data_IF_208343090835
#
_entry.id   IF_208343090835
#
_cell.length_a   1.000
_cell.length_b   1.000
_cell.length_c   1.000
_cell.angle_alpha   90.00
_cell.angle_beta   90.00
_cell.angle_gamma   90.00
#
_symmetry.space_group_name_H-M   'P 1'
#
loop_
_entity.id
_entity.type
_entity.pdbx_description
1 polymer ?
#
# COMPACT_ATOMS: atom_id res chain seq x y z
N UNK A 1 5.20 6.86 -12.05
CA UNK A 1 3.88 7.47 -12.12
C UNK A 1 3.75 7.77 -13.72
N UNK A 2 4.62 8.25 -14.09
CA UNK A 2 4.20 8.70 -15.90
C UNK A 2 3.25 7.42 -16.88
N UNK A 3 4.06 6.17 -16.66
CA UNK A 3 3.21 4.91 -17.17
C UNK A 3 2.07 4.43 -16.34
N UNK A 4 1.91 5.13 -15.65
CA UNK A 4 0.43 4.64 -15.09
C UNK A 4 -0.82 5.54 -15.11
N UNK A 5 -0.28 7.17 -16.18
CA UNK A 5 -1.05 8.18 -16.30
C UNK A 5 -1.78 9.42 -15.51
N UNK A 6 -0.96 9.24 -14.48
CA UNK A 6 -0.36 10.48 -13.16
C UNK A 6 0.06 11.81 -14.81
N UNK A 7 -0.90 12.91 -14.49
CA UNK A 7 -0.52 13.63 -15.19
C UNK A 7 -1.01 14.96 -14.55
N UNK A 8 -1.51 15.12 -13.21
CA UNK A 8 -1.89 16.65 -12.66
C UNK A 8 -1.44 16.62 -11.16
N UNK A 9 -0.99 17.56 -10.64
CA UNK A 9 -0.94 18.07 -9.03
C UNK A 9 -2.54 16.91 -8.91
N UNK A 10 -2.51 16.05 -7.20
CA UNK A 10 -3.37 16.12 -6.67
C UNK A 10 -3.71 13.96 -7.13
N UNK A 11 -2.83 13.91 -7.98
CA UNK A 11 -3.05 12.38 -8.32
C UNK A 11 -1.29 11.66 -8.09
N UNK A 12 -1.91 10.40 -7.83
CA UNK A 12 -0.76 9.64 -7.00
C UNK A 12 -0.68 8.46 -8.13
N UNK A 13 0.88 7.64 -7.70
CA UNK A 13 0.93 6.12 -7.94
C UNK A 13 0.91 5.58 -6.93
N UNK A 14 0.12 4.46 -6.79
CA UNK A 14 0.23 3.60 -5.81
C UNK A 14 0.72 2.06 -6.19
N UNK A 15 2.37 2.16 -6.01
CA UNK A 15 2.47 0.26 -6.87
C UNK A 15 2.95 -0.60 -5.06
N UNK A 16 2.35 -1.23 -5.54
CA UNK A 16 2.38 -2.15 -4.66
C UNK A 16 3.12 -3.79 -4.68
N UNK A 17 4.23 -3.87 -4.79
CA UNK A 17 5.22 -4.44 -4.97
C UNK A 17 5.30 -5.93 -3.36
N UNK A 18 6.79 -5.72 -3.45
CA UNK A 18 7.31 -6.39 -2.48
C UNK A 18 7.47 -5.29 -0.86
N UNK A 19 7.71 -4.25 -1.55
CA UNK A 19 7.60 -2.27 -0.82
C UNK A 19 5.57 -2.17 -1.44
N UNK A 20 5.53 -1.34 -0.76
CA UNK A 20 4.62 -0.40 -1.21
C UNK A 20 5.10 0.78 -0.93
N UNK A 21 4.55 1.75 -2.40
CA UNK A 21 5.06 3.21 -2.42
C UNK A 21 3.99 3.70 -2.94
N UNK A 22 3.67 4.94 -2.32
CA UNK A 22 2.65 5.95 -2.99
C UNK A 22 3.58 7.17 -3.72
N UNK A 23 3.34 8.15 -4.89
CA UNK A 23 3.93 8.51 -5.18
C UNK A 23 3.24 9.52 -6.15
N UNK A 24 2.54 10.77 -5.32
CA UNK A 24 2.36 11.97 -5.45
C UNK A 24 3.01 12.76 -6.01
N UNK A 25 1.85 13.11 -7.53
CA UNK A 25 2.41 14.63 -7.90
C UNK A 25 1.79 15.80 -7.43
N UNK A 26 2.79 16.86 -7.12
CA UNK A 26 2.79 18.21 -6.80
C UNK A 26 3.15 19.18 -7.30
N UNK A 27 2.70 20.76 -7.48
CA UNK A 27 2.88 21.80 -7.69
C UNK A 27 3.99 22.51 -7.17
N UNK A 28 4.75 22.45 -6.48
CA UNK A 28 5.57 23.28 -5.99
C UNK A 28 6.14 23.10 -4.38
N UNK A 29 7.83 22.96 -4.93
CA UNK A 29 8.60 22.03 -3.58
C UNK A 29 8.35 22.94 -2.20
N UNK A 30 8.30 21.96 -1.02
CA UNK A 30 8.14 22.78 -0.07
C UNK A 30 9.28 23.21 0.66
N UNK A 31 8.27 24.26 1.46
CA UNK A 31 10.22 25.38 1.67
C UNK A 31 10.54 24.92 3.15
N UNK A 32 10.99 23.81 3.88
CA UNK A 32 10.39 23.24 5.19
C UNK A 32 11.54 22.24 5.12
N UNK A 33 12.76 22.48 5.82
CA UNK A 33 14.06 21.28 6.56
C UNK A 33 13.17 19.99 6.31
N UNK A 34 12.18 20.08 7.38
CA UNK A 34 11.34 19.31 7.85
C UNK A 34 10.87 17.98 6.57
N UNK A 35 10.41 18.25 5.81
CA UNK A 35 9.90 17.98 4.48
C UNK A 35 11.06 16.43 4.15
N UNK A 36 12.41 17.15 4.35
CA UNK A 36 13.75 16.16 4.08
C UNK A 36 14.20 15.18 5.18
N UNK A 37 14.10 15.80 6.59
CA UNK A 37 14.29 15.27 7.92
C UNK A 37 13.10 13.90 7.81
N UNK A 38 11.87 14.27 7.08
CA UNK A 38 10.87 12.84 7.23
C UNK A 38 11.09 12.30 5.95
N UNK A 39 12.36 12.02 5.39
CA UNK A 39 13.14 11.13 4.44
C UNK A 39 12.13 11.10 3.14
N UNK A 40 11.31 12.35 2.68
CA UNK A 40 10.74 12.70 1.76
C UNK A 40 11.71 13.25 0.59
N UNK A 41 12.03 12.19 -0.47
CA UNK A 41 12.65 13.14 -1.55
C UNK A 41 11.66 14.43 -2.36
N UNK A 42 12.26 15.44 -2.99
CA UNK A 42 11.18 16.00 -4.24
C UNK A 42 12.23 15.71 -5.31
N UNK A 43 11.75 15.41 -6.42
CA UNK A 43 12.29 15.19 -7.73
C UNK A 43 11.16 15.96 -8.77
N UNK A 44 12.20 16.58 -9.49
CA UNK A 44 11.27 17.31 -10.63
C UNK A 44 10.10 15.88 -11.62
N UNK A 45 9.53 16.29 -11.96
CA UNK A 45 8.19 15.55 -12.65
C UNK A 45 8.92 15.89 -14.50
N UNK A 46 9.02 14.84 -14.90
CA UNK A 46 9.84 14.70 -16.57
C UNK A 46 8.76 16.26 -17.30
N UNK A 47 7.97 16.51 -17.50
CA UNK A 47 7.10 17.09 -18.06
C UNK A 47 6.92 18.53 -17.40
N UNK A 48 7.57 19.03 -16.86
CA UNK A 48 7.93 19.89 -15.54
C UNK A 48 6.69 20.46 -14.91
N UNK A 49 5.78 19.55 -15.36
CA UNK A 49 4.66 20.18 -14.47
C UNK A 49 4.51 20.04 -12.62
N UNK A 50 5.46 19.65 -12.33
CA UNK A 50 5.41 19.93 -11.01
C UNK A 50 6.87 19.00 -10.46
N UNK A 51 6.38 18.07 -9.02
CA UNK A 51 7.46 17.54 -8.75
C UNK A 51 6.83 16.12 -7.96
N UNK A 52 7.57 14.67 -7.90
CA UNK A 52 7.02 13.68 -7.07
C UNK A 52 7.70 13.19 -5.87
N UNK A 53 7.22 12.91 -4.70
CA UNK A 53 8.15 12.53 -3.90
C UNK A 53 7.35 10.99 -3.59
N UNK A 54 8.20 10.27 -2.71
CA UNK A 54 8.22 9.22 -2.66
C UNK A 54 7.49 8.93 -1.03
N UNK A 55 6.09 8.58 -0.94
CA UNK A 55 5.90 7.66 0.59
C UNK A 55 5.64 6.24 0.32
N UNK A 56 7.11 5.82 0.92
CA UNK A 56 6.91 4.34 1.45
C UNK A 56 7.16 3.33 2.33
N UNK A 57 6.81 2.29 2.31
CA UNK A 57 6.93 1.14 3.37
C UNK A 57 7.45 -0.09 2.87
N UNK A 58 8.32 -0.05 3.63
CA UNK A 58 9.59 -1.23 3.34
C UNK A 58 8.61 -2.86 3.50
N UNK A 59 7.45 -2.87 4.24
CA UNK A 59 6.58 -3.91 4.67
C UNK A 59 5.17 -3.46 3.64
N UNK A 60 5.26 -4.41 2.94
CA UNK A 60 4.11 -4.23 1.57
C UNK A 60 3.77 -5.41 0.96
N UNK A 61 3.40 -6.12 -0.34
CA UNK A 61 3.27 -7.51 -0.27
C UNK A 61 3.94 -8.66 -0.09
N UNK A 62 5.47 -7.96 0.58
CA UNK A 62 6.06 -8.92 1.22
C UNK A 62 5.28 -9.82 2.35
N UNK A 63 4.57 -8.52 3.31
CA UNK A 63 3.89 -9.32 4.47
C UNK A 63 2.68 -10.45 3.89
N UNK A 64 2.04 -9.95 3.19
CA UNK A 64 0.99 -10.75 2.39
C UNK A 64 1.01 -12.01 2.07
N UNK A 65 2.91 -12.00 1.22
CA UNK A 65 3.37 -13.25 0.95
C UNK A 65 3.77 -13.61 2.32
N UNK A 66 4.00 -13.60 3.46
CA UNK A 66 4.58 -14.21 4.58
C UNK A 66 2.76 -14.82 5.44
N UNK A 67 1.79 -13.63 4.67
CA UNK A 67 0.70 -14.67 5.32
C UNK A 67 0.43 -15.74 5.19
N UNK A 68 0.38 -15.69 3.35
CA UNK A 68 -0.12 -16.84 2.51
C UNK A 68 1.45 -17.92 2.40
N UNK A 69 2.50 -17.77 2.90
CA UNK A 69 3.13 -18.88 2.80
C UNK A 69 3.25 -19.47 4.69
N UNK A 70 2.86 -19.13 5.55
CA UNK A 70 3.25 -19.42 6.76
C UNK A 70 2.05 -19.75 7.53
N UNK A 71 0.83 -18.57 7.36
CA UNK A 71 -0.40 -19.17 7.92
C UNK A 71 -1.56 -19.57 7.21
N UNK A 72 -1.55 -19.52 6.12
CA UNK A 72 -2.59 -19.66 4.92
C UNK A 72 -1.94 -20.93 3.65
N UNK A 73 -1.04 -21.71 4.06
CA UNK A 73 -0.40 -22.44 3.28
C UNK A 73 -1.34 -23.74 3.37
N UNK A 74 -2.11 -23.86 3.98
CA UNK A 74 -3.52 -25.05 3.98
C UNK A 74 -4.12 -25.21 2.47
N UNK A 75 -4.08 -23.05 1.80
CA UNK A 75 -4.97 -23.23 0.60
C UNK A 75 -4.27 -23.84 -0.16
N UNK A 76 -3.37 -24.19 -0.21
CA UNK A 76 -2.01 -24.32 -1.39
C UNK A 76 -2.75 -25.53 -2.68
N UNK A 77 -3.05 -26.77 -1.29
CA UNK A 77 -4.40 -27.89 -2.40
C UNK A 77 -5.67 -27.10 -2.73
N UNK A 78 -6.31 -26.55 -2.31
CA UNK A 78 -7.56 -26.40 -2.45
C UNK A 78 -6.84 -24.78 -3.80
N UNK A 79 -6.30 -24.34 -3.77
CA UNK A 79 -6.06 -23.47 -4.96
C UNK A 79 -5.76 -24.30 -6.30
N UNK A 80 -4.78 -25.07 -5.91
CA UNK A 80 -3.94 -26.09 -6.92
C UNK A 80 -5.40 -27.20 -7.58
N UNK A 81 -6.60 -27.28 -7.10
CA UNK A 81 -7.77 -28.37 -7.43
C UNK A 81 -8.59 -27.13 -7.73
N UNK A 82 -8.28 -26.23 -7.46
CA UNK A 82 -9.82 -24.88 -8.28
C UNK A 82 -9.07 -24.53 -9.42
N UNK A 83 -7.77 -24.62 -10.00
CA UNK A 83 -6.96 -24.04 -11.14
C UNK A 83 -6.80 -22.45 -10.54
N UNK A 84 -6.73 -21.83 -9.34
CA UNK A 84 -6.87 -20.84 -9.07
C UNK A 84 -5.56 -20.13 -7.92
N UNK A 85 -5.35 -18.92 -7.96
CA UNK A 85 -4.13 -18.87 -6.58
C UNK A 85 -4.96 -19.03 -5.53
N UNK A 86 -3.64 -18.56 -4.29
CA UNK A 86 -4.41 -18.71 -2.82
C UNK A 86 -4.70 -17.55 -2.60
N UNK A 87 -4.35 -16.37 -3.31
CA UNK A 87 -4.85 -14.96 -3.57
C UNK A 87 -5.96 -14.87 -3.70
N UNK A 88 -6.78 -15.32 -4.69
CA UNK A 88 -8.19 -15.62 -4.94
C UNK A 88 -8.80 -16.16 -4.27
N UNK A 89 -8.27 -17.23 -3.73
CA UNK A 89 -9.36 -17.88 -2.33
C UNK A 89 -9.35 -16.84 -1.03
N UNK A 90 -8.44 -16.22 -0.85
CA UNK A 90 -7.62 -15.03 0.28
C UNK A 90 -8.85 -14.38 -0.21
N UNK A 91 -8.93 -13.42 -1.73
CA UNK A 91 -9.78 -12.39 -1.62
C UNK A 91 -11.18 -12.58 -1.44
N UNK A 92 -11.95 -13.79 -1.83
CA UNK A 92 -13.11 -14.51 -2.02
C UNK A 92 -13.52 -14.86 -0.33
N UNK A 93 -12.84 -15.05 0.62
CA UNK A 93 -13.04 -15.49 1.92
C UNK A 93 -12.90 -14.37 2.66
N UNK A 94 -12.35 -13.21 2.31
CA UNK A 94 -12.04 -11.83 3.31
C UNK A 94 -13.43 -11.18 3.76
N UNK A 95 -13.85 -10.93 5.16
CA UNK A 95 -14.23 -10.50 5.68
C UNK A 95 -15.37 -8.81 4.86
N UNK A 96 -15.84 -8.69 4.57
CA UNK A 96 -16.28 -7.22 4.00
C UNK A 96 -15.83 -6.08 4.71
N UNK A 97 -16.30 -6.51 6.07
CA UNK A 97 -16.67 -5.44 6.86
C UNK A 97 -15.08 -5.01 7.96
N UNK A 98 -14.83 -4.09 8.61
CA UNK A 98 -13.54 -4.35 9.97
C UNK A 98 -13.43 -5.69 10.55
N UNK A 99 -12.23 -6.26 11.15
CA UNK A 99 -12.88 -6.62 12.26
C UNK A 99 -12.06 -6.78 13.49
N UNK A 100 -11.88 -5.57 13.45
CA UNK A 100 -11.70 -5.15 15.20
C UNK A 100 -10.17 -5.58 15.16
N UNK A 101 -9.21 -6.23 14.58
CA UNK A 101 -8.23 -6.38 15.14
C UNK A 101 -7.14 -5.44 14.53
N UNK A 102 -6.39 -5.14 15.17
CA UNK A 102 -5.13 -4.26 14.76
C UNK A 102 -4.11 -4.84 14.36
N UNK A 103 -3.31 -4.93 13.67
CA UNK A 103 -2.13 -5.23 13.26
C UNK A 103 -1.00 -3.78 13.04
N UNK A 104 0.03 -4.25 13.27
CA UNK A 104 1.44 -3.36 12.93
C UNK A 104 2.24 -4.01 11.95
N UNK A 105 2.38 -3.99 10.74
CA UNK A 105 3.08 -4.80 9.86
C UNK A 105 4.55 -4.74 9.73
N UNK A 106 5.00 -4.49 10.79
CA UNK A 106 6.30 -4.05 11.02
C UNK A 106 7.43 -5.46 11.17
N UNK A 107 6.86 -6.49 10.22
CA UNK A 107 7.98 -7.82 9.80
C UNK A 107 9.32 -7.62 9.89
N UNK A 108 9.87 -6.61 8.98
CA UNK A 108 11.12 -6.33 9.11
C UNK A 108 11.28 -5.15 9.36
N UNK A 109 10.90 -4.53 10.21
CA UNK A 109 11.11 -3.11 11.01
C UNK A 109 10.38 -2.49 10.16
N UNK A 110 10.17 -1.22 11.08
CA UNK A 110 9.85 -0.05 10.64
C UNK A 110 10.56 0.92 9.53
N UNK A 111 10.36 1.03 8.18
CA UNK A 111 11.20 1.31 7.00
C UNK A 111 10.45 2.22 6.55
N UNK A 112 11.10 3.43 5.34
CA UNK A 112 11.03 4.25 5.05
C UNK A 112 10.83 5.63 4.77
N UNK A 113 9.38 6.07 4.77
CA UNK A 113 8.78 7.54 5.08
C UNK A 113 7.53 7.53 6.06
N UNK A 114 7.51 8.50 6.66
CA UNK A 114 8.49 9.68 7.40
C UNK A 114 9.46 8.49 8.28
N UNK A 115 9.49 7.90 8.94
CA UNK A 115 10.60 7.47 10.23
C UNK A 115 11.02 6.34 9.97
N UNK A 116 11.80 6.42 10.43
CA UNK A 116 13.18 4.46 10.10
C UNK A 116 12.93 4.01 11.61
N UNK A 117 12.66 2.88 11.74
CA UNK A 117 12.97 2.53 13.66
C UNK A 117 12.49 0.73 12.91
N UNK A 118 13.98 0.34 12.85
CA UNK A 118 14.86 -1.11 12.66
C UNK A 118 14.50 -1.68 13.31
N UNK A 119 14.60 -1.54 14.71
CA UNK A 119 13.86 -2.26 15.84
C UNK A 119 12.31 -2.54 16.21
N UNK A 120 11.77 -1.78 15.16
CA UNK A 120 10.29 -2.17 15.73
C UNK A 120 9.94 -3.69 14.90
N UNK A 121 8.55 -4.16 15.12
CA UNK A 121 8.27 -5.56 15.39
C UNK A 121 6.96 -5.43 15.24
N UNK A 122 6.27 -6.35 13.93
CA UNK A 122 5.10 -7.04 13.75
C UNK A 122 4.43 -6.93 15.00
N UNK A 123 2.70 -6.85 15.27
CA UNK A 123 1.72 -7.10 16.69
C UNK A 123 0.65 -7.24 15.91
N UNK A 124 0.28 -8.49 17.04
CA UNK A 124 -1.29 -8.77 16.09
C UNK A 124 -2.07 -8.27 17.29
N UNK A 125 -2.77 -7.35 17.83
CA UNK A 125 -3.82 -7.15 19.04
C UNK A 125 -5.28 -7.68 18.41
N UNK A 126 -6.20 -7.66 19.64
CA UNK A 126 -7.45 -7.98 19.61
C UNK A 126 -7.81 -9.19 19.35
N UNK A 127 -7.11 -10.33 19.65
CA UNK A 127 -7.06 -11.33 18.95
C UNK A 127 -8.09 -12.59 19.91
N UNK A 128 -9.27 -13.33 19.56
CA UNK A 128 -10.09 -14.06 20.32
C UNK A 128 -10.13 -15.38 19.64
N UNK A 129 -11.28 -16.24 20.76
CA UNK A 129 -11.02 -17.44 20.23
C UNK A 129 -11.95 -17.96 18.97
N UNK A 130 -13.17 -16.93 19.02
CA UNK A 130 -13.54 -16.52 17.43
C UNK A 130 -12.82 -15.52 15.81
N UNK A 131 -11.69 -15.71 15.92
CA UNK A 131 -10.99 -14.81 15.39
C UNK A 131 -10.23 -15.62 14.28
N UNK A 132 -11.20 -15.77 12.99
CA UNK A 132 -10.49 -16.91 12.10
C UNK A 132 -9.31 -16.43 11.05
N UNK A 133 -8.80 -17.02 10.41
CA UNK A 133 -7.61 -16.84 9.01
C UNK A 133 -8.23 -15.78 8.54
N UNK A 134 -8.96 -15.73 8.32
CA UNK A 134 -10.11 -14.28 6.50
C UNK A 134 -9.27 -12.90 8.07
N UNK A 135 -10.00 -13.33 8.91
CA UNK A 135 -10.40 -11.86 9.61
C UNK A 135 -8.55 -11.14 9.90
N UNK A 136 -7.59 -11.69 9.93
CA UNK A 136 -6.22 -11.88 10.06
C UNK A 136 -5.98 -11.70 8.58
N UNK A 137 -6.04 -11.64 7.52
CA UNK A 137 -5.61 -11.61 6.48
C UNK A 137 -6.63 -10.06 6.06
N UNK A 138 -7.50 -9.53 6.40
CA UNK A 138 -8.20 -8.88 6.44
C UNK A 138 -7.35 -7.47 7.39
N UNK A 139 -6.87 -7.40 8.45
CA UNK A 139 -6.24 -6.49 9.25
C UNK A 139 -4.97 -6.17 8.92
N UNK A 140 -4.41 -7.39 8.16
CA UNK A 140 -3.25 -7.09 7.62
C UNK A 140 -3.13 -6.21 6.80
N UNK A 141 -4.44 -6.28 5.72
CA UNK A 141 -3.99 -5.31 4.85
C UNK A 141 -4.57 -4.30 4.88
N UNK A 142 -5.55 -4.40 6.43
CA UNK A 142 -6.03 -2.65 6.70
C UNK A 142 -4.68 -2.25 7.75
N UNK A 143 -4.21 -2.94 7.58
CA UNK A 143 -2.09 -2.79 9.11
C UNK A 143 -1.31 -2.12 7.71
N UNK A 144 -1.24 -2.62 6.94
CA UNK A 144 -0.55 -2.15 5.50
C UNK A 144 -1.06 -0.52 4.85
N UNK A 145 -2.08 -0.51 4.64
CA UNK A 145 -2.82 0.78 4.46
C UNK A 145 -3.18 1.54 5.43
N UNK A 146 -2.91 1.45 6.94
CA UNK A 146 -3.22 2.59 7.62
C UNK A 146 -1.14 2.91 8.00
N UNK A 147 -0.16 2.58 7.90
CA UNK A 147 1.07 2.76 7.56
C UNK A 147 0.84 3.87 5.88
N UNK A 148 0.21 3.56 5.13
CA UNK A 148 0.09 4.13 4.32
C UNK A 148 -0.62 5.91 4.08
N UNK A 149 -1.43 5.30 4.96
CA UNK A 149 -2.84 6.56 5.61
C UNK A 149 -1.66 7.81 6.43
N UNK A 150 -0.87 7.01 7.37
CA UNK A 150 -0.14 7.93 7.37
C UNK A 150 1.03 8.83 7.43
N UNK A 151 1.89 8.21 5.93
CA UNK A 151 2.57 9.14 5.33
C UNK A 151 1.67 10.22 4.65
N UNK A 152 0.82 9.82 3.91
CA UNK A 152 -0.77 10.89 3.75
C UNK A 152 -0.27 11.80 4.36
N UNK A 153 -1.29 11.61 5.70
CA UNK A 153 -1.36 12.40 6.28
C UNK A 153 -0.05 13.49 6.82
N UNK A 154 1.23 13.05 7.14
CA UNK A 154 2.71 13.74 6.98
C UNK A 154 2.73 14.88 5.55
N UNK A 155 2.30 14.23 4.46
CA UNK A 155 2.55 14.87 3.14
C UNK A 155 1.28 15.64 3.29
N UNK A 156 0.21 15.48 3.72
CA UNK A 156 -0.41 16.59 3.68
C UNK A 156 -0.31 17.86 4.48
N UNK A 157 0.61 18.16 5.61
CA UNK A 157 1.26 18.79 5.81
C UNK A 157 1.88 20.26 5.27
N UNK A 158 2.19 19.34 4.43
CA UNK A 158 2.82 20.42 2.98
C UNK A 158 2.25 20.35 2.07
N UNK A 159 0.43 20.54 1.78
CA UNK A 159 0.07 20.72 1.00
C UNK A 159 -0.07 19.69 -0.25
N UNK A 160 0.90 18.46 0.36
CA UNK A 160 0.44 17.22 -0.87
C UNK A 160 -0.60 16.51 -0.37
N UNK A 161 -1.30 16.87 -1.03
CA UNK A 161 -2.80 15.86 -0.64
C UNK A 161 -3.67 14.53 -1.77
N UNK A 162 -2.98 13.65 -2.40
CA UNK A 162 -3.53 13.24 -3.44
C UNK A 162 -5.15 12.49 -3.48
N UNK A 163 -6.08 13.04 -4.40
CA UNK A 163 -7.59 12.23 -4.20
C UNK A 163 -7.53 11.20 -5.18
N UNK A 164 -6.77 11.28 -5.90
CA UNK A 164 -6.78 9.74 -7.07
C UNK A 164 -5.67 9.30 -7.19
N UNK A 165 -5.59 7.70 -7.14
CA UNK A 165 -4.14 6.28 -6.60
C UNK A 165 -4.35 5.79 -8.55
N UNK A 166 -3.64 5.98 -8.79
CA UNK A 166 -3.50 4.56 -9.98
C UNK A 166 -2.41 3.65 -9.32
N UNK A 167 -2.97 2.96 -8.81
CA UNK A 167 -3.09 1.15 -8.33
C UNK A 167 -2.04 0.72 -9.68
N UNK A 168 -0.99 -0.20 -9.09
CA UNK A 168 -0.09 -0.86 -9.72
C UNK A 168 0.97 -1.90 -9.44
N UNK A 169 0.99 -2.84 -9.73
CA UNK A 169 1.32 -4.11 -9.27
C UNK A 169 0.75 -4.86 -8.42
N UNK A 170 1.14 -6.24 -7.86
CA UNK A 170 0.69 -7.17 -7.55
C UNK A 170 -0.55 -7.29 -6.99
N UNK A 171 -0.22 -6.20 -5.55
CA UNK A 171 -1.79 -5.99 -4.65
C UNK A 171 -2.70 -4.99 -5.67
N UNK A 172 -2.72 -4.05 -6.45
CA UNK A 172 -3.64 -3.93 -6.94
C UNK A 172 -4.33 -4.69 -8.04
N UNK A 173 -3.79 -6.17 -8.42
CA UNK A 173 -4.86 -7.19 -8.85
C UNK A 173 -5.99 -7.71 -7.84
N UNK A 174 -6.01 -7.17 -6.17
CA UNK A 174 -6.62 -7.70 -4.97
C UNK A 174 -7.91 -6.47 -5.43
N UNK A 175 -9.40 -6.65 -5.37
CA UNK A 175 -10.53 -5.63 -5.85
C UNK A 175 -10.49 -5.61 -4.22
N UNK A 176 -10.61 -6.68 -3.30
CA UNK A 176 -10.51 -6.39 -1.37
C UNK A 176 -9.72 -5.47 -1.02
N UNK A 177 -8.78 -5.14 -1.93
CA UNK A 177 -7.52 -4.58 -0.94
C UNK A 177 -7.51 -3.01 -1.53
N UNK A 178 -7.79 -3.08 -2.91
CA UNK A 178 -8.56 -1.78 -3.09
C UNK A 178 -9.45 -1.06 -2.85
N UNK A 179 -10.72 -1.66 -2.68
CA UNK A 179 -11.34 -1.33 -1.20
C UNK A 179 -10.91 -0.38 -0.23
N UNK A 180 -10.55 -1.48 0.18
CA UNK A 180 -10.21 -0.88 1.79
C UNK A 180 -9.16 -0.06 1.45
N UNK A 181 -8.18 0.02 0.90
CA UNK A 181 -7.34 1.37 -0.11
C UNK A 181 -8.47 2.78 0.36
N UNK A 182 -9.06 2.13 -0.83
CA UNK A 182 -10.26 3.45 -0.96
C UNK A 182 -10.94 3.90 0.31
N UNK A 183 -11.42 2.84 1.49
CA UNK A 183 -11.68 3.20 2.88
C UNK A 183 -11.04 4.25 3.97
N UNK A 184 -9.69 3.68 4.08
CA UNK A 184 -8.97 4.11 5.14
C UNK A 184 -8.23 5.09 4.38
N UNK A 185 -7.80 5.58 2.98
CA UNK A 185 -6.62 6.49 2.58
C UNK A 185 -8.29 7.49 1.98
N UNK A 186 -9.14 7.69 1.90
CA UNK A 186 -10.18 8.34 1.67
C UNK A 186 -9.68 8.72 0.02
N UNK A 187 -9.32 8.28 -0.92
CA UNK A 187 -9.33 8.56 -2.30
C UNK A 187 -9.52 7.73 -3.16
N UNK A 188 -9.92 7.99 -4.35
CA UNK A 188 -10.11 7.53 -5.62
C UNK A 188 -9.19 6.10 -6.15
N UNK A 189 -9.36 4.84 -5.91
CA UNK A 189 -8.25 3.94 -6.38
C UNK A 189 -8.92 3.22 -8.32
N UNK A 190 -8.55 3.30 -8.72
CA UNK A 190 -8.14 3.14 -9.98
C UNK A 190 -7.29 2.34 -10.60
N UNK A 191 -7.46 1.42 -11.06
CA UNK A 191 -6.64 0.14 -11.49
C UNK A 191 -6.01 0.55 -12.51
N UNK A 192 -4.47 0.43 -12.94
CA UNK A 192 -4.23 1.11 -14.28
C UNK A 192 -4.32 -0.02 -15.31
N UNK A 193 -4.70 0.09 -16.57
CA UNK A 193 -4.47 -0.44 -17.60
C UNK A 193 -3.62 -1.38 -18.14
N UNK A 194 -2.32 -1.16 -17.65
CA UNK A 194 -0.69 -1.13 -17.89
C UNK A 194 -0.95 -2.76 -16.48
N UNK A 195 -0.43 -3.73 -17.11
CA UNK A 195 0.49 -4.47 -16.14
C UNK A 195 1.78 -4.51 -16.02
N UNK A 196 2.66 -3.91 -16.99
CA UNK A 196 3.71 -3.03 -16.91
C UNK A 196 3.80 -1.63 -17.25
N UNK A 197 3.16 -1.24 -16.10
CA UNK A 197 3.48 0.28 -16.01
C UNK A 197 4.14 0.98 -15.96
N UNK A 198 5.73 0.37 -15.46
CA UNK A 198 6.55 0.75 -14.89
C UNK A 198 7.52 0.53 -16.37
N UNK A 199 7.29 -0.42 -16.92
CA UNK A 199 8.25 -0.18 -18.38
C UNK A 199 7.58 0.69 -19.59
N UNK A 200 6.21 0.80 -19.37
CA UNK A 200 6.16 2.12 -20.18
C UNK A 200 6.24 3.40 -20.23
N UNK A 201 6.92 3.42 -18.65
CA UNK A 201 6.94 5.47 -18.70
C UNK A 201 8.72 5.32 -17.96
N UNK A 202 9.53 4.28 -19.16
CA UNK A 202 10.89 4.40 -18.95
C UNK A 202 10.85 5.19 -20.56
#
# INVERSE_FOLDING_TARGET
ALGCGVANPGEAVDTTGTVECICPLFAAIPETLEFERENYACVPYLDGRGYVTYAYNISGGAVVRWYRDSLAFYLKQAAKERGCSVYDILNETCPPEPTGLIVLPFLQGMGGTPDVLTGARGTIYGLTMHTSPADLYRAILEGLTFEMRYNLEKLAKYDIRPTTLFAAGGGAKSPVWRQIKADILGAEIRPTLADEAGALGS
#
